data_IF_218380848135
#
_entry.id   IF_218380848135
#
_cell.length_a   1.000
_cell.length_b   1.000
_cell.length_c   1.000
_cell.angle_alpha   90.00
_cell.angle_beta   90.00
_cell.angle_gamma   90.00
#
_symmetry.space_group_name_H-M   'P 1'
#
loop_
_entity.id
_entity.type
_entity.pdbx_description
1 polymer ?
#
# COMPACT_ATOMS: atom_id res chain seq x y z
N UNK A 1 38.28 1.00 -18.60
CA UNK A 1 38.75 0.02 -17.62
C UNK A 1 39.80 0.83 -16.79
N UNK A 2 39.53 1.63 -15.53
CA UNK A 2 40.25 2.12 -14.91
C UNK A 2 41.21 1.26 -13.74
N UNK A 3 42.18 0.31 -14.14
CA UNK A 3 42.74 -1.15 -13.61
C UNK A 3 43.65 -0.43 -12.45
N UNK A 4 43.61 0.68 -12.21
CA UNK A 4 44.55 1.02 -10.90
C UNK A 4 43.43 1.28 -9.61
N UNK A 5 42.30 1.40 -9.75
CA UNK A 5 40.73 1.96 -8.98
C UNK A 5 39.88 0.31 -8.93
N UNK A 6 40.26 -0.85 -9.88
CA UNK A 6 39.12 -1.98 -10.09
C UNK A 6 37.91 -1.23 -10.41
N UNK A 7 37.68 0.01 -11.11
CA UNK A 7 36.44 0.69 -11.33
C UNK A 7 35.72 0.59 -12.72
N UNK A 8 34.70 0.51 -13.25
CA UNK A 8 34.40 0.89 -14.92
C UNK A 8 33.10 1.58 -14.41
N UNK A 9 33.33 2.84 -15.55
CA UNK A 9 32.32 3.53 -15.74
C UNK A 9 31.75 3.80 -17.67
N UNK A 10 30.88 3.61 -17.83
CA UNK A 10 30.18 3.63 -18.79
C UNK A 10 29.56 5.01 -19.15
N UNK A 11 29.68 6.17 -20.11
CA UNK A 11 29.12 7.13 -19.89
C UNK A 11 28.93 7.35 -21.40
N UNK A 12 27.77 8.30 -21.80
CA UNK A 12 27.77 8.73 -22.65
C UNK A 12 27.81 10.64 -22.76
N UNK A 13 27.74 10.96 -24.30
CA UNK A 13 27.60 12.22 -24.00
C UNK A 13 26.27 13.61 -23.29
N UNK A 14 24.68 12.53 -23.77
CA UNK A 14 23.76 13.00 -22.56
C UNK A 14 23.92 12.81 -21.32
N UNK A 15 24.77 12.19 -20.39
CA UNK A 15 24.79 12.08 -19.14
C UNK A 15 24.39 10.65 -18.35
N UNK A 16 23.98 10.05 -19.27
CA UNK A 16 23.38 8.56 -19.31
C UNK A 16 25.06 7.67 -18.31
N UNK A 17 24.84 7.13 -17.19
CA UNK A 17 25.81 6.56 -16.96
C UNK A 17 25.41 5.11 -16.15
N UNK A 18 26.30 4.27 -16.18
CA UNK A 18 26.30 2.92 -15.36
C UNK A 18 27.89 2.71 -14.70
N UNK A 19 27.96 2.49 -13.42
CA UNK A 19 29.04 2.98 -12.72
C UNK A 19 29.42 1.63 -11.52
N UNK A 20 30.23 1.04 -11.86
CA UNK A 20 30.55 -0.15 -11.07
C UNK A 20 32.12 0.81 -9.81
N UNK A 21 31.92 0.68 -8.60
CA UNK A 21 32.95 1.69 -8.35
C UNK A 21 34.07 0.70 -7.21
N UNK A 22 34.48 -0.82 -7.44
CA UNK A 22 35.32 -1.33 -7.37
C UNK A 22 35.00 -2.09 -5.83
N UNK A 23 33.73 -1.30 -5.24
CA UNK A 23 34.17 -1.59 -3.98
C UNK A 23 32.60 -2.38 -3.37
N UNK A 24 32.08 -2.37 -4.45
CA UNK A 24 31.27 -3.32 -4.20
C UNK A 24 29.24 -2.67 -4.90
N UNK A 25 30.07 -1.60 -4.88
CA UNK A 25 28.37 -0.78 -5.85
C UNK A 25 28.49 -0.40 -6.81
N UNK A 26 26.73 -0.36 -7.67
CA UNK A 26 26.51 -0.17 -8.76
C UNK A 26 25.95 1.67 -8.51
N UNK A 27 25.75 2.29 -9.25
CA UNK A 27 25.04 3.39 -9.68
C UNK A 27 24.66 3.46 -10.95
N UNK A 28 23.54 3.62 -11.33
CA UNK A 28 22.52 3.78 -13.21
C UNK A 28 22.03 5.23 -13.02
N UNK A 29 22.72 6.09 -13.97
CA UNK A 29 21.90 7.29 -13.62
C UNK A 29 21.64 7.58 -15.56
N UNK A 30 20.14 8.12 -15.51
CA UNK A 30 19.35 8.57 -16.85
C UNK A 30 18.83 10.07 -16.72
N UNK A 31 19.31 11.09 -17.22
CA UNK A 31 18.74 12.54 -16.87
C UNK A 31 17.50 12.40 -17.44
N UNK A 32 16.55 11.64 -18.63
CA UNK A 32 15.22 11.79 -18.93
C UNK A 32 14.47 10.42 -18.51
N UNK A 33 14.71 9.44 -19.28
CA UNK A 33 13.94 8.42 -19.20
C UNK A 33 14.54 6.80 -18.45
N UNK A 34 14.26 6.25 -17.94
CA UNK A 34 14.91 4.75 -17.69
C UNK A 34 13.76 3.70 -17.92
N UNK A 35 13.80 2.70 -18.49
CA UNK A 35 12.38 1.74 -18.78
C UNK A 35 13.65 0.19 -18.73
N UNK A 36 12.70 -0.38 -17.59
CA UNK A 36 13.55 -2.02 -17.58
C UNK A 36 12.19 -2.69 -17.71
N UNK A 37 12.30 -3.76 -18.86
CA UNK A 37 11.43 -4.78 -19.62
C UNK A 37 11.83 -6.11 -19.03
N UNK A 38 11.06 -7.01 -19.07
CA UNK A 38 11.74 -8.56 -19.19
C UNK A 38 10.57 -9.51 -19.93
N UNK A 39 10.60 -10.47 -20.46
CA UNK A 39 10.01 -11.63 -21.32
C UNK A 39 9.43 -11.99 -20.75
N UNK A 40 9.84 -12.29 -19.30
CA UNK A 40 9.61 -13.21 -18.18
C UNK A 40 9.68 -13.18 -17.09
N UNK A 41 10.48 -13.20 -16.16
CA UNK A 41 10.30 -12.46 -14.49
C UNK A 41 11.53 -11.46 -14.29
N UNK A 42 11.41 -10.44 -13.69
CA UNK A 42 11.78 -9.44 -12.51
C UNK A 42 11.89 -9.75 -11.50
N UNK A 43 12.75 -10.41 -10.75
CA UNK A 43 12.95 -10.44 -9.42
C UNK A 43 13.82 -9.43 -8.83
N UNK A 44 13.34 -8.43 -7.71
CA UNK A 44 14.31 -7.68 -6.67
C UNK A 44 14.13 -8.01 -5.34
N UNK A 45 15.46 -8.40 -4.82
CA UNK A 45 16.15 -8.57 -3.34
C UNK A 45 17.31 -7.95 -2.75
N UNK A 46 16.91 -7.52 -1.59
CA UNK A 46 17.74 -6.38 -0.60
C UNK A 46 18.37 -7.20 0.23
N UNK A 47 19.28 -7.02 1.18
CA UNK A 47 19.92 -8.07 1.84
C UNK A 47 19.29 -7.14 3.27
N UNK A 48 18.77 -5.70 2.65
CA UNK A 48 18.39 -4.67 4.66
C UNK A 48 16.88 -4.11 3.73
N UNK A 49 17.58 -2.92 2.85
CA UNK A 49 16.28 -2.31 2.89
C UNK A 49 15.76 -2.23 1.25
N UNK A 50 14.71 -1.36 0.24
CA UNK A 50 14.32 -1.26 -0.78
C UNK A 50 13.64 -0.10 -0.18
N UNK A 51 13.88 1.18 -1.27
CA UNK A 51 13.28 2.02 -1.09
C UNK A 51 13.23 2.77 -2.74
N UNK A 52 11.65 3.16 -2.80
CA UNK A 52 11.07 3.22 -3.77
C UNK A 52 10.79 4.98 -4.20
N UNK A 53 10.71 5.82 -4.71
CA UNK A 53 9.64 7.19 -4.46
C UNK A 53 9.85 8.08 -5.94
N UNK A 54 8.70 8.38 -6.61
CA UNK A 54 8.37 9.16 -7.19
C UNK A 54 8.20 10.83 -7.24
N UNK A 55 8.72 11.43 -7.77
CA UNK A 55 8.62 12.80 -7.65
C UNK A 55 6.92 13.83 -7.70
N UNK A 56 6.01 13.13 -8.61
CA UNK A 56 4.72 13.10 -9.18
C UNK A 56 4.05 12.40 -8.73
N UNK A 57 4.04 10.95 -9.60
CA UNK A 57 3.07 9.67 -9.60
C UNK A 57 3.97 8.17 -9.52
N UNK A 58 2.73 7.24 -8.75
CA UNK A 58 3.56 5.93 -8.65
C UNK A 58 1.87 5.05 -9.26
N UNK A 59 2.10 4.22 -10.35
CA UNK A 59 1.23 3.30 -10.70
C UNK A 59 1.59 2.02 -10.24
N UNK A 60 0.86 1.02 -9.90
CA UNK A 60 1.43 -0.26 -9.61
C UNK A 60 -0.27 -0.93 -9.88
N UNK A 61 0.02 -1.95 -11.07
CA UNK A 61 -0.97 -2.39 -11.91
C UNK A 61 -0.21 -4.11 -12.21
N UNK A 62 -1.19 -5.19 -11.87
CA UNK A 62 -1.15 -6.68 -12.33
C UNK A 62 -2.54 -6.54 -13.34
N UNK A 63 -2.68 -7.83 -14.61
CA UNK A 63 -3.53 -8.12 -14.94
C UNK A 63 -4.00 -9.20 -14.05
N UNK A 64 -3.51 -10.12 -13.20
CA UNK A 64 -4.33 -11.34 -12.46
C UNK A 64 -4.35 -10.58 -10.78
N UNK A 65 -3.10 -10.76 -10.19
CA UNK A 65 -3.33 -10.40 -8.99
C UNK A 65 -1.80 -9.65 -8.32
N UNK A 66 -2.17 -8.43 -7.13
CA UNK A 66 -1.04 -7.69 -6.52
C UNK A 66 -1.26 -8.19 -5.29
N UNK A 67 -0.07 -9.15 -4.25
CA UNK A 67 0.23 -9.28 -2.93
C UNK A 67 1.20 -8.68 -2.38
N UNK A 68 0.39 -8.13 -1.12
CA UNK A 68 1.32 -7.51 -0.09
C UNK A 68 1.49 -7.92 1.21
N UNK A 69 2.76 -7.92 1.54
CA UNK A 69 2.72 -8.62 2.59
C UNK A 69 4.10 -8.44 3.79
N UNK A 70 3.94 -7.88 4.97
CA UNK A 70 4.68 -7.04 5.98
C UNK A 70 5.05 -8.46 7.18
N UNK A 71 5.92 -8.55 7.36
CA UNK A 71 6.27 -9.17 8.83
C UNK A 71 6.09 -8.71 10.39
N UNK A 72 5.83 -7.62 10.10
CA UNK A 72 5.63 -6.80 11.44
C UNK A 72 4.61 -5.27 11.05
N UNK A 73 5.04 -4.61 10.28
CA UNK A 73 3.86 -3.37 9.95
C UNK A 73 3.53 -3.15 8.70
N UNK A 74 2.17 -2.78 8.45
CA UNK A 74 2.14 -1.80 6.78
C UNK A 74 1.84 -0.57 6.83
N UNK A 75 2.01 0.31 6.52
CA UNK A 75 1.11 1.66 6.88
C UNK A 75 0.98 2.58 5.72
N UNK A 76 0.08 2.74 5.63
CA UNK A 76 -0.68 3.68 4.49
C UNK A 76 -1.23 4.75 4.09
N UNK A 77 -0.69 5.71 4.02
CA UNK A 77 -1.49 7.22 4.37
C UNK A 77 -1.60 8.00 3.30
N UNK A 78 -2.57 8.62 3.12
CA UNK A 78 -2.70 9.54 1.88
C UNK A 78 -3.19 11.17 2.47
N UNK A 79 -2.76 11.97 2.56
CA UNK A 79 -3.50 13.49 2.91
C UNK A 79 -4.34 13.76 2.32
N UNK A 80 -4.86 13.44 0.62
CA UNK A 80 -5.94 13.43 -0.10
C UNK A 80 -6.76 12.30 0.07
N UNK A 81 -7.43 12.05 -1.02
CA UNK A 81 -8.56 10.73 -0.98
C UNK A 81 -7.91 9.14 -0.64
N UNK A 82 -8.45 8.43 -0.40
CA UNK A 82 -8.41 7.01 0.02
C UNK A 82 -9.16 6.06 -0.70
N UNK A 83 -9.44 5.80 -1.16
CA UNK A 83 -10.21 4.95 -2.11
C UNK A 83 -10.42 3.51 -2.78
N UNK A 84 -10.83 2.38 -1.69
CA UNK A 84 -10.79 0.92 -2.11
C UNK A 84 -12.14 0.71 -2.97
N UNK A 85 -11.86 -0.36 -3.71
CA UNK A 85 -13.14 -0.99 -4.70
C UNK A 85 -13.01 -2.52 -5.02
N UNK A 86 -14.21 -3.01 -4.26
CA UNK A 86 -13.60 -4.86 -4.97
C UNK A 86 -14.89 -5.17 -4.92
N UNK A 87 -14.83 -6.52 -5.73
CA UNK A 87 -15.81 -7.16 -5.99
C UNK A 87 -16.32 -7.55 -4.20
N UNK A 88 -15.23 -8.31 -3.60
CA UNK A 88 -15.30 -8.66 -2.07
C UNK A 88 -14.24 -7.91 -1.09
N UNK A 89 -14.36 -7.16 0.04
CA UNK A 89 -13.39 -7.27 0.60
C UNK A 89 -13.72 -8.00 2.11
N UNK A 90 -12.08 -8.70 2.74
CA UNK A 90 -12.11 -8.92 3.95
C UNK A 90 -11.40 -8.07 4.69
N UNK A 91 -11.57 -8.15 5.97
CA UNK A 91 -10.44 -7.10 7.24
C UNK A 91 -10.74 -8.29 8.38
N UNK A 92 -9.63 -8.92 8.87
CA UNK A 92 -9.43 -9.75 9.73
C UNK A 92 -8.84 -9.35 10.92
N UNK A 93 -8.59 -8.62 11.81
CA UNK A 93 -7.75 -8.17 12.98
C UNK A 93 -8.10 -8.88 14.62
N UNK A 94 -7.04 -9.67 14.78
CA UNK A 94 -6.58 -10.08 16.07
C UNK A 94 -6.54 -9.61 17.44
N UNK A 95 -6.13 -7.97 17.38
CA UNK A 95 -6.72 -7.38 18.58
C UNK A 95 -7.94 -6.35 18.13
N UNK A 96 -6.74 -5.07 18.32
CA UNK A 96 -7.76 -3.90 18.35
C UNK A 96 -8.15 -3.52 16.74
N UNK A 97 -8.93 -3.28 16.60
CA UNK A 97 -10.03 -2.78 15.15
C UNK A 97 -10.34 -1.20 15.21
N UNK A 98 -9.49 -0.11 14.94
CA UNK A 98 -10.07 1.27 15.45
C UNK A 98 -10.15 1.57 13.71
N UNK A 99 -11.23 1.89 13.58
CA UNK A 99 -12.30 3.10 12.41
C UNK A 99 -12.94 4.11 12.72
N UNK A 100 -12.33 5.09 12.17
CA UNK A 100 -12.75 6.70 12.95
C UNK A 100 -13.05 7.86 11.44
N UNK A 101 -14.10 8.40 11.25
CA UNK A 101 -14.28 9.53 10.36
C UNK A 101 -14.51 10.75 10.70
N UNK A 102 -13.84 11.90 10.74
CA UNK A 102 -13.74 13.34 11.54
C UNK A 102 -15.11 13.98 11.39
N UNK A 103 -15.55 13.96 10.42
CA UNK A 103 -17.22 14.25 10.01
C UNK A 103 -18.13 13.10 9.62
N UNK A 104 -18.39 12.46 8.51
CA UNK A 104 -19.55 11.60 8.29
C UNK A 104 -18.81 10.11 7.84
N UNK A 105 -19.30 9.08 8.54
CA UNK A 105 -18.92 7.71 8.34
C UNK A 105 -20.38 6.94 7.91
N UNK A 106 -20.71 6.23 6.90
CA UNK A 106 -21.53 5.73 5.90
C UNK A 106 -21.39 4.69 6.11
N UNK A 107 -22.60 3.32 6.35
CA UNK A 107 -22.12 1.80 6.02
C UNK A 107 -23.72 1.86 4.99
N UNK A 108 -23.30 1.65 4.08
CA UNK A 108 -24.53 1.23 3.01
C UNK A 108 -24.39 -0.58 2.92
N UNK A 109 -25.63 -1.39 3.21
CA UNK A 109 -25.49 -2.39 2.85
C UNK A 109 -26.56 -3.20 2.33
N UNK A 110 -27.29 -4.44 1.93
CA UNK A 110 -28.32 -4.83 1.70
C UNK A 110 -28.37 -5.59 3.28
N UNK A 111 -27.67 -5.89 3.70
CA UNK A 111 -27.57 -6.88 4.96
C UNK A 111 -26.44 -6.28 5.78
N UNK A 112 -26.85 -5.88 6.97
CA UNK A 112 -25.68 -5.67 7.93
C UNK A 112 -25.47 -6.56 9.14
N UNK A 113 -24.53 -7.01 10.05
CA UNK A 113 -24.67 -8.15 11.04
C UNK A 113 -23.16 -7.26 11.96
N UNK A 114 -23.69 -7.00 13.17
CA UNK A 114 -22.55 -6.99 13.89
C UNK A 114 -23.17 -7.86 15.53
N UNK A 115 -22.00 -8.40 16.12
CA UNK A 115 -21.99 -9.16 16.75
C UNK A 115 -20.74 -9.20 17.89
N UNK A 116 -21.00 -9.10 19.15
CA UNK A 116 -19.76 -9.15 20.29
C UNK A 116 -20.06 -10.56 20.50
N UNK A 117 -19.11 -11.18 20.95
CA UNK A 117 -19.19 -12.90 21.91
C UNK A 117 -19.20 -12.84 23.12
N UNK A 118 -18.20 -11.96 23.76
CA UNK A 118 -17.86 -12.25 24.91
C UNK A 118 -18.14 -10.93 25.78
N UNK A 119 -18.32 -9.48 25.04
CA UNK A 119 -18.64 -8.36 25.79
C UNK A 119 -19.63 -7.16 25.46
N UNK A 120 -20.10 -5.91 25.91
CA UNK A 120 -21.26 -5.54 25.51
C UNK A 120 -21.03 -4.98 24.06
N UNK A 121 -21.60 -4.76 23.68
CA UNK A 121 -21.97 -3.64 22.05
C UNK A 121 -22.43 -2.43 22.88
N UNK A 122 -21.54 -0.87 22.62
CA UNK A 122 -21.77 0.06 23.27
C UNK A 122 -21.78 0.85 21.97
N UNK A 123 -23.40 1.77 21.68
CA UNK A 123 -23.75 2.48 20.87
C UNK A 123 -23.55 3.89 22.03
N UNK A 124 -22.48 5.20 21.55
CA UNK A 124 -23.06 6.58 22.34
C UNK A 124 -23.38 7.11 20.86
N UNK A 125 -24.42 8.38 21.46
CA UNK A 125 -24.22 9.45 20.57
C UNK A 125 -24.68 10.74 21.49
N UNK A 126 -23.96 12.00 21.14
CA UNK A 126 -23.58 12.83 22.25
C UNK A 126 -25.73 14.22 21.67
N UNK A 127 -26.24 13.39 20.78
CA UNK A 127 -27.52 14.26 20.20
C UNK A 127 -28.38 12.93 20.15
N UNK A 128 -28.71 12.31 19.00
CA UNK A 128 -29.96 11.56 19.23
C UNK A 128 -29.23 10.26 18.45
N UNK A 129 -29.70 9.50 18.57
CA UNK A 129 -29.57 7.68 17.83
C UNK A 129 -31.49 7.33 17.25
N UNK A 130 -31.28 6.95 15.47
CA UNK A 130 -32.38 6.73 14.87
C UNK A 130 -32.05 5.33 14.45
N UNK A 131 -32.84 4.55 15.35
CA UNK A 131 -33.48 3.27 14.40
C UNK A 131 -34.84 3.09 13.92
N UNK A 132 -34.60 2.98 12.48
CA UNK A 132 -35.96 3.03 12.15
C UNK A 132 -36.05 1.73 11.31
N UNK A 133 -37.53 0.81 11.16
CA UNK A 133 -37.28 -0.32 10.57
C UNK A 133 -39.00 -0.35 10.19
N UNK A 134 -38.67 -0.83 9.24
CA UNK A 134 -39.82 -1.07 8.17
C UNK A 134 -40.96 -2.48 8.21
N UNK A 135 -40.41 -3.49 9.47
CA UNK A 135 -40.99 -4.17 10.42
C UNK A 135 -40.98 -4.03 11.66
N UNK A 136 -41.48 -4.69 12.27
CA UNK A 136 -41.27 -4.74 14.24
C UNK A 136 -40.37 -4.89 14.27
N UNK A 137 -39.00 -4.13 14.89
CA UNK A 137 -38.16 -4.43 15.60
C UNK A 137 -38.12 -6.01 16.90
N UNK A 138 -37.70 -6.65 16.68
CA UNK A 138 -37.69 -8.34 17.64
C UNK A 138 -36.83 -7.46 18.75
N UNK A 139 -37.20 -7.37 20.40
CA UNK A 139 -35.56 -7.40 21.02
C UNK A 139 -36.32 -8.25 22.23
N UNK A 140 -35.68 -10.01 22.36
CA UNK A 140 -35.12 -10.62 23.97
C UNK A 140 -34.44 -10.37 24.82
#
# INVERSE_FOLDING_TARGET
MNDSEGSILIEDPSGNTWQMDGQGNISVNAPKNFTLNAGEDVNITAGKNVSVSAGESMTNSANKDISQTAGNDLTQTAVGDFTESANNKSEIVENDYNRGAGETADLFSKKFTAHSSEEDMLLKSKTTVQLNSGEKSVNH
#
